data_IF_888945727653
#
_entry.id   IF_888945727653
#
_cell.length_a   1.000
_cell.length_b   1.000
_cell.length_c   1.000
_cell.angle_alpha   90.00
_cell.angle_beta   90.00
_cell.angle_gamma   90.00
#
_symmetry.space_group_name_H-M   'P 1'
#
loop_
_entity.id
_entity.type
_entity.pdbx_description
1 polymer ?
#
# COMPACT_ATOMS: atom_id res chain seq x y z
N UNK A 1 -0.57 8.36 -8.27
CA UNK A 1 0.81 7.50 -8.03
C UNK A 1 0.19 5.59 -7.62
N UNK A 2 -0.24 5.68 -6.61
CA UNK A 2 -0.47 4.64 -5.95
C UNK A 2 -1.36 3.55 -6.93
N UNK A 3 -2.45 4.92 -7.74
CA UNK A 3 -3.27 3.62 -8.14
C UNK A 3 -3.07 2.24 -9.14
N UNK A 4 -1.77 2.63 -10.19
CA UNK A 4 -0.67 2.05 -10.83
C UNK A 4 0.32 1.07 -9.94
N UNK A 5 0.27 0.79 -8.83
CA UNK A 5 0.95 0.06 -7.88
C UNK A 5 -0.38 -0.69 -7.46
N UNK A 6 0.41 -2.00 -8.05
CA UNK A 6 -0.90 -3.50 -7.30
C UNK A 6 -0.42 -4.48 -6.30
N UNK A 7 -0.96 -4.82 -5.41
CA UNK A 7 -1.14 -6.39 -4.66
C UNK A 7 -2.16 -7.17 -5.61
N UNK A 8 -0.97 -9.01 -6.06
CA UNK A 8 -1.80 -9.46 -6.35
C UNK A 8 -1.72 -10.59 -5.26
N UNK A 9 -2.88 -11.35 -5.26
CA UNK A 9 -3.00 -12.17 -4.52
C UNK A 9 -2.41 -13.45 -4.96
N UNK A 10 -1.70 -13.79 -3.82
CA UNK A 10 -0.95 -15.08 -3.94
C UNK A 10 0.39 -14.50 -4.57
N UNK A 11 0.70 -13.52 -4.42
CA UNK A 11 1.93 -13.21 -4.84
C UNK A 11 2.58 -12.48 -3.92
N UNK A 12 3.59 -12.53 -3.66
CA UNK A 12 4.35 -11.49 -2.92
C UNK A 12 4.73 -10.28 -3.74
N UNK A 13 4.89 -9.05 -2.79
CA UNK A 13 5.57 -7.62 -3.39
C UNK A 13 4.30 -6.94 -3.48
N UNK A 14 5.06 -5.98 -4.54
CA UNK A 14 4.21 -5.45 -5.46
C UNK A 14 4.51 -5.19 -7.18
N UNK A 15 3.61 -4.98 -7.38
CA UNK A 15 3.82 -4.70 -9.28
C UNK A 15 3.03 -3.37 -9.41
N UNK A 16 3.69 -2.57 -10.69
CA UNK A 16 3.85 -1.23 -10.87
C UNK A 16 2.84 -2.00 -12.26
N UNK A 17 2.08 -1.11 -12.50
CA UNK A 17 0.76 -1.70 -13.93
C UNK A 17 1.85 -0.79 -15.45
N UNK A 18 2.33 -2.05 -16.45
CA UNK A 18 2.82 -1.65 -17.29
C UNK A 18 2.31 -1.53 -18.39
N UNK A 19 1.39 -2.14 -18.84
CA UNK A 19 0.19 -2.02 -20.12
C UNK A 19 -1.32 -3.48 -19.86
N UNK A 20 -1.73 -2.82 -20.73
CA UNK A 20 -3.21 -4.10 -20.88
C UNK A 20 -2.99 -4.64 -22.15
N UNK A 21 -3.01 -6.00 -22.05
CA UNK A 21 -3.41 -7.01 -23.27
C UNK A 21 -4.69 -7.38 -23.09
N UNK A 22 -4.67 -8.00 -24.16
CA UNK A 22 -5.93 -9.12 -24.49
C UNK A 22 -6.75 -9.99 -23.23
N UNK A 23 -7.55 -9.46 -22.42
CA UNK A 23 -7.96 -10.24 -21.27
C UNK A 23 -6.96 -10.45 -20.30
N UNK A 24 -5.97 -9.56 -19.85
CA UNK A 24 -4.76 -9.91 -18.96
C UNK A 24 -4.13 -8.32 -19.25
N UNK A 25 -3.28 -8.35 -18.07
CA UNK A 25 -2.67 -7.03 -17.37
C UNK A 25 -1.20 -7.31 -17.33
N UNK A 26 -0.25 -6.62 -18.03
CA UNK A 26 1.18 -6.63 -17.49
C UNK A 26 1.65 -5.97 -16.71
N UNK A 27 2.33 -6.33 -15.76
CA UNK A 27 2.63 -5.94 -14.72
C UNK A 27 4.29 -6.06 -14.63
N UNK A 28 4.63 -5.24 -13.84
CA UNK A 28 6.36 -5.46 -13.62
C UNK A 28 6.71 -4.96 -11.97
N UNK A 29 7.18 -6.65 -11.22
CA UNK A 29 7.60 -6.43 -9.89
C UNK A 29 8.39 -5.00 -9.95
N UNK A 30 8.20 -3.98 -8.29
CA UNK A 30 8.85 -3.35 -8.01
C UNK A 30 10.24 -3.52 -7.47
N UNK A 31 10.66 -5.53 -7.10
CA UNK A 31 11.17 -5.90 -6.34
C UNK A 31 12.62 -6.21 -7.63
N UNK A 32 12.38 -7.09 -8.53
CA UNK A 32 13.17 -7.62 -9.26
C UNK A 32 13.07 -7.40 -10.87
N UNK A 33 11.90 -5.92 -11.13
CA UNK A 33 11.59 -5.64 -12.43
C UNK A 33 11.35 -6.63 -13.01
N UNK A 34 10.76 -7.63 -13.18
CA UNK A 34 10.38 -8.64 -13.85
C UNK A 34 8.83 -8.65 -14.38
N UNK A 35 8.72 -8.52 -15.48
CA UNK A 35 7.31 -8.49 -16.05
C UNK A 35 6.75 -9.81 -15.98
N UNK A 36 4.72 -10.14 -15.64
CA UNK A 36 4.51 -11.03 -15.71
C UNK A 36 3.18 -10.33 -16.26
N UNK A 37 2.32 -11.55 -16.88
CA UNK A 37 0.41 -11.39 -16.77
C UNK A 37 0.04 -11.35 -15.70
N UNK A 38 -0.82 -10.81 -15.71
CA UNK A 38 -2.13 -10.91 -14.54
C UNK A 38 -3.39 -10.99 -15.40
N UNK A 39 -4.17 -12.11 -14.91
CA UNK A 39 -5.20 -12.52 -15.81
C UNK A 39 -6.24 -11.96 -14.83
N UNK A 40 -7.54 -12.31 -15.25
CA UNK A 40 -8.93 -11.68 -15.04
C UNK A 40 -9.26 -12.64 -13.60
N UNK A 41 -8.76 -14.06 -13.45
CA UNK A 41 -8.92 -15.10 -12.92
C UNK A 41 -8.22 -14.31 -11.47
N UNK A 42 -7.29 -13.98 -11.29
CA UNK A 42 -6.53 -13.11 -10.09
C UNK A 42 -6.84 -12.16 -9.81
N UNK A 43 -6.56 -12.23 -8.11
CA UNK A 43 -7.40 -11.05 -7.58
C UNK A 43 -6.21 -9.76 -7.47
N UNK A 44 -6.32 -8.82 -8.06
CA UNK A 44 -5.67 -7.43 -8.41
C UNK A 44 -6.14 -6.60 -7.88
N UNK A 45 -5.30 -5.83 -6.35
CA UNK A 45 -6.37 -5.01 -5.84
C UNK A 45 -5.00 -3.85 -5.89
N UNK A 46 -5.51 -2.31 -6.35
CA UNK A 46 -4.45 -1.38 -6.34
C UNK A 46 -4.26 -0.66 -5.01
N UNK A 47 -3.51 -0.05 -4.78
CA UNK A 47 -3.27 0.19 -3.74
C UNK A 47 -4.08 1.54 -3.55
N UNK A 48 -4.35 2.61 -4.77
CA UNK A 48 -5.29 3.55 -4.35
C UNK A 48 -6.20 3.47 -4.57
N UNK A 49 -6.93 2.03 -4.29
CA UNK A 49 -8.21 1.68 -3.35
C UNK A 49 -8.14 1.09 -1.95
N UNK A 50 -7.26 1.42 -1.63
CA UNK A 50 -7.49 0.41 -0.09
C UNK A 50 -7.20 1.47 0.81
N UNK A 51 -8.33 1.38 1.90
CA UNK A 51 -8.53 2.23 3.03
C UNK A 51 -8.36 1.36 4.09
N UNK A 52 -7.76 2.14 5.52
CA UNK A 52 -7.70 1.45 7.01
C UNK A 52 -8.53 1.78 7.76
N UNK A 53 -9.35 1.01 8.25
CA UNK A 53 -10.34 0.93 9.32
C UNK A 53 -10.16 1.67 10.45
N UNK A 54 -10.63 2.87 11.08
CA UNK A 54 -10.54 3.33 12.17
C UNK A 54 -12.04 3.18 12.97
N UNK A 55 -12.11 3.77 14.45
CA UNK A 55 -13.16 3.81 15.43
C UNK A 55 -14.21 4.66 14.69
N UNK A 56 -13.86 5.39 13.47
CA UNK A 56 -15.14 6.42 13.14
C UNK A 56 -15.25 5.98 11.69
N UNK A 57 -13.80 6.05 10.95
CA UNK A 57 -14.10 6.22 9.64
C UNK A 57 -13.10 5.56 9.29
N UNK A 58 -12.97 5.66 7.83
CA UNK A 58 -11.91 4.84 7.05
C UNK A 58 -10.88 5.87 6.67
N UNK A 59 -9.47 5.65 6.52
CA UNK A 59 -8.44 6.36 6.27
C UNK A 59 -8.05 5.67 4.82
N UNK A 60 -7.48 6.67 4.05
CA UNK A 60 -6.72 6.08 2.53
C UNK A 60 -5.78 5.50 2.98
N UNK A 61 -4.71 4.37 2.39
CA UNK A 61 -3.97 3.30 2.44
C UNK A 61 -2.73 5.44 2.07
N UNK A 62 -2.76 5.58 1.10
CA UNK A 62 -1.93 6.75 1.14
C UNK A 62 -1.48 8.04 2.25
N UNK A 63 -2.83 8.19 3.07
CA UNK A 63 -2.60 8.82 4.04
C UNK A 63 -1.59 8.27 5.37
N UNK A 64 -1.77 7.18 5.30
CA UNK A 64 -0.97 6.24 6.74
C UNK A 64 0.09 5.73 5.86
N UNK A 65 0.53 5.25 4.62
CA UNK A 65 1.97 5.39 4.46
C UNK A 65 2.72 6.70 4.64
N UNK A 66 1.63 8.18 4.24
CA UNK A 66 2.70 9.36 4.76
C UNK A 66 3.07 9.34 6.12
N UNK A 67 2.18 8.84 6.80
CA UNK A 67 2.33 8.96 8.37
C UNK A 67 3.78 8.06 8.57
N UNK A 68 3.88 6.67 7.92
CA UNK A 68 4.56 6.03 8.22
C UNK A 68 6.41 6.59 7.50
N UNK A 69 6.24 7.38 6.68
CA UNK A 69 7.26 8.14 6.14
C UNK A 69 7.56 9.42 6.45
N UNK A 70 6.51 9.87 7.03
CA UNK A 70 7.29 11.14 8.25
C UNK A 70 7.63 10.42 9.30
N UNK A 71 7.02 9.70 10.10
CA UNK A 71 7.77 8.86 11.59
C UNK A 71 9.41 8.50 11.28
N UNK A 72 9.23 7.81 10.00
CA UNK A 72 11.17 7.44 9.46
C UNK A 72 11.67 8.39 8.52
N UNK A 73 11.48 9.44 8.33
CA UNK A 73 12.14 10.41 7.44
C UNK A 73 12.33 9.82 6.32
N UNK A 74 11.54 9.28 5.90
CA UNK A 74 11.71 9.21 4.29
C UNK A 74 12.11 7.42 3.84
N UNK A 75 12.77 6.96 5.24
CA UNK A 75 13.42 5.79 5.27
C UNK A 75 12.55 4.42 5.21
N UNK A 76 13.79 3.41 5.08
CA UNK A 76 12.50 2.38 5.62
C UNK A 76 12.07 2.17 7.12
N UNK A 77 11.16 1.29 7.11
CA UNK A 77 10.99 1.08 8.80
C UNK A 77 11.52 0.84 9.64
N UNK A 78 11.73 1.22 10.92
CA UNK A 78 12.86 0.86 12.01
C UNK A 78 12.03 -0.53 12.47
N UNK A 79 11.40 -0.56 12.56
CA UNK A 79 10.59 -1.65 12.80
C UNK A 79 10.29 -2.68 11.52
N UNK A 80 11.30 -4.05 11.77
CA UNK A 80 11.37 -5.52 10.57
C UNK A 80 10.17 -6.03 10.64
N UNK A 81 9.50 -5.86 9.89
CA UNK A 81 8.06 -6.62 9.45
C UNK A 81 7.87 -8.11 10.11
N UNK A 82 9.29 -8.44 8.87
CA UNK A 82 9.08 -10.43 9.15
C UNK A 82 9.96 -10.66 11.03
N UNK A 83 10.25 -9.72 11.56
CA UNK A 83 10.66 -10.12 12.83
C UNK A 83 9.93 -9.85 13.72
N UNK A 84 8.89 -8.88 13.80
CA UNK A 84 8.67 -8.26 14.67
C UNK A 84 7.50 -9.11 15.34
N UNK A 85 7.34 -8.30 16.50
CA UNK A 85 6.05 -9.34 17.65
C UNK A 85 5.28 -8.81 17.18
N UNK A 86 3.76 -9.44 17.50
CA UNK A 86 2.24 -9.01 17.16
C UNK A 86 2.29 -7.35 18.45
N UNK A 87 3.13 -7.73 19.47
CA UNK A 87 3.07 -6.32 20.28
C UNK A 87 3.13 -5.10 19.64
N UNK A 88 4.91 -5.65 19.03
CA UNK A 88 5.83 -4.03 18.24
C UNK A 88 4.87 -3.08 16.99
N UNK A 89 4.15 -4.96 16.73
CA UNK A 89 3.67 -3.96 15.59
C UNK A 89 2.32 -2.96 15.53
N UNK A 90 1.84 -3.18 16.72
CA UNK A 90 0.58 -2.90 17.07
C UNK A 90 1.03 -1.62 17.97
N UNK A 91 1.96 -1.14 18.71
CA UNK A 91 2.82 -0.29 19.31
C UNK A 91 3.30 0.68 18.50
N UNK A 92 3.70 0.32 17.23
CA UNK A 92 4.38 1.10 15.86
C UNK A 92 3.15 1.60 15.13
N UNK A 93 2.11 0.67 14.89
CA UNK A 93 0.77 1.18 14.26
C UNK A 93 0.22 2.03 15.04
N UNK A 94 0.35 2.09 15.80
CA UNK A 94 -0.86 3.30 17.09
C UNK A 94 -0.09 4.53 17.14
N UNK A 95 0.97 4.67 16.67
CA UNK A 95 1.71 6.03 16.66
C UNK A 95 1.63 6.76 15.45
N UNK A 96 1.32 5.66 14.48
CA UNK A 96 0.93 5.84 12.75
C UNK A 96 -0.52 6.70 12.94
N UNK A 97 -1.13 5.77 13.63
CA UNK A 97 -2.62 5.58 13.10
C UNK A 97 -3.41 5.23 14.58
N UNK A 98 -3.15 6.34 15.54
CA UNK A 98 -4.03 5.71 16.76
C UNK A 98 -5.24 5.79 17.08
N UNK A 99 -5.88 6.09 15.91
CA UNK A 99 -7.57 5.75 15.73
C UNK A 99 -8.02 4.55 15.10
N UNK A 100 -7.06 3.97 14.62
CA UNK A 100 -7.27 2.20 14.07
C UNK A 100 -7.70 1.42 14.80
N UNK A 101 -8.90 0.68 14.05
CA UNK A 101 -9.52 -0.23 14.32
C UNK A 101 -8.85 -1.54 14.94
N UNK A 102 -9.05 -1.44 16.51
CA UNK A 102 -8.04 -2.82 16.67
C UNK A 102 -8.28 -3.87 16.03
N UNK A 103 -10.12 -3.95 16.37
CA UNK A 103 -10.84 -5.32 16.00
C UNK A 103 -10.33 -5.35 14.58
N UNK A 104 -10.71 -4.80 13.56
CA UNK A 104 -10.58 -4.84 12.17
C UNK A 104 -9.52 -5.06 11.52
N UNK A 105 -8.13 -4.51 11.81
CA UNK A 105 -7.04 -4.33 11.64
C UNK A 105 -6.27 -5.41 12.55
N UNK A 106 -5.73 -6.44 11.60
CA UNK A 106 -4.77 -7.38 12.46
C UNK A 106 -3.29 -7.02 12.06
N UNK A 107 -3.17 -7.86 12.98
CA UNK A 107 -1.07 -7.13 13.13
C UNK A 107 -0.36 -7.89 11.72
N UNK A 108 -1.19 -8.90 11.17
CA UNK A 108 -1.19 -9.23 9.51
C UNK A 108 -1.22 -8.16 8.73
N UNK A 109 -2.12 -7.60 9.09
CA UNK A 109 -2.28 -6.33 7.95
C UNK A 109 -1.19 -5.15 8.33
N UNK A 110 -0.60 -5.05 9.42
CA UNK A 110 0.30 -4.24 9.85
C UNK A 110 1.80 -4.80 9.31
N UNK A 111 1.86 -5.73 9.56
CA UNK A 111 2.99 -6.36 8.70
C UNK A 111 3.35 -6.15 7.08
N UNK A 112 2.15 -6.43 6.42
CA UNK A 112 1.95 -6.44 5.07
C UNK A 112 2.18 -4.68 4.54
N UNK A 113 1.50 -3.99 5.80
CA UNK A 113 1.30 -2.19 5.02
C UNK A 113 3.16 -2.25 4.73
N UNK A 114 3.82 -2.52 6.55
CA UNK A 114 5.15 -2.20 6.29
C UNK A 114 6.27 -2.43 5.42
N UNK A 115 5.41 -3.87 4.76
CA UNK A 115 6.61 -4.12 4.27
C UNK A 115 6.38 -3.93 2.66
N UNK A 116 5.00 -3.58 2.36
CA UNK A 116 4.67 -2.56 1.12
C UNK A 116 5.19 -1.13 1.21
N UNK A 117 5.27 -0.67 2.51
CA UNK A 117 6.62 0.98 2.32
C UNK A 117 7.73 0.56 2.44
N UNK A 118 8.43 -0.26 2.52
CA UNK A 118 9.56 -0.77 2.37
C UNK A 118 10.40 -0.96 0.93
N UNK A 119 9.02 -2.25 0.34
CA UNK A 119 9.03 -2.01 -1.24
C UNK A 119 9.33 -0.37 -1.65
N UNK A 120 7.97 -0.16 -1.61
CA UNK A 120 8.10 1.60 -2.28
C UNK A 120 8.96 2.26 -1.92
N UNK A 121 9.55 2.58 -0.75
CA UNK A 121 10.39 3.39 -0.98
C UNK A 121 12.14 2.80 -1.26
N UNK A 122 12.25 1.49 -1.32
CA UNK A 122 13.15 0.97 -1.73
C UNK A 122 13.54 1.30 -3.55
N UNK A 123 12.08 1.15 -4.54
CA UNK A 123 11.33 1.46 -5.45
C UNK A 123 11.90 2.69 -5.86
N UNK A 124 12.11 3.75 -5.11
CA UNK A 124 12.43 5.26 -5.06
C UNK A 124 10.94 5.92 -5.11
N UNK A 125 9.56 4.98 -5.03
CA UNK A 125 8.36 6.08 -5.02
C UNK A 125 8.02 6.24 -3.35
N UNK A 126 8.37 7.74 -3.39
CA UNK A 126 8.26 8.19 -1.76
C UNK A 126 7.13 9.28 -1.37
N UNK A 127 6.58 9.50 -3.05
CA UNK A 127 5.27 10.35 -3.11
C UNK A 127 3.56 10.02 -2.87
N UNK A 128 3.37 9.52 -1.83
CA UNK A 128 2.05 8.87 -1.89
C UNK A 128 0.66 9.66 -2.00
N UNK A 129 0.48 10.87 -2.50
CA UNK A 129 -0.03 11.72 -2.67
C UNK A 129 -1.02 11.65 -3.32
N UNK A 130 -2.55 10.89 -3.93
CA UNK A 130 -3.12 10.95 -5.30
C UNK A 130 -2.99 12.07 -5.95
N UNK A 131 -3.20 11.85 -7.32
CA UNK A 131 -3.02 12.94 -8.27
C UNK A 131 -4.12 13.72 -8.12
N UNK A 132 -3.89 15.15 -8.52
CA UNK A 132 -4.25 16.20 -8.19
C UNK A 132 -5.32 16.04 -9.37
N UNK A 133 -5.19 16.18 -10.51
CA UNK A 133 -6.15 15.58 -11.31
C UNK A 133 -7.50 15.04 -11.09
N UNK A 134 -6.99 13.42 -11.23
CA UNK A 134 -7.93 12.93 -10.27
C UNK A 134 -8.83 12.97 -9.30
N UNK A 135 -7.83 13.54 -8.60
CA UNK A 135 -8.86 14.42 -7.63
C UNK A 135 -10.28 15.05 -7.78
N UNK A 136 -9.56 16.62 -8.38
CA UNK A 136 -10.76 17.52 -8.91
C UNK A 136 -11.62 16.78 -9.95
N UNK A 137 -11.24 16.19 -10.77
CA UNK A 137 -12.33 15.05 -11.43
C UNK A 137 -13.29 14.65 -10.88
N UNK A 138 -13.04 13.98 -10.18
CA UNK A 138 -13.60 13.57 -8.99
C UNK A 138 -14.32 14.69 -7.92
N UNK A 139 -14.40 14.89 -7.91
CA UNK A 139 -14.91 16.49 -7.42
C UNK A 139 -15.73 17.31 -8.00
N UNK A 140 -15.40 17.27 -9.55
CA UNK A 140 -16.41 18.09 -10.34
C UNK A 140 -17.64 17.14 -10.67
N UNK A 141 -17.38 16.28 -10.64
CA UNK A 141 -18.71 14.83 -10.98
C UNK A 141 -19.51 14.88 -9.66
N UNK A 142 -19.27 15.38 -8.82
CA UNK A 142 -20.01 15.71 -7.25
C UNK A 142 -20.97 16.72 -7.47
#
# INVERSE_FOLDING_TARGET
MLKTILSISGKPGLYKLVSHGKNMLIVESLTDNKRVPAYAKDKVISLGDIAIYTDETEVPLHEVLTSVKNKEEGKAASLVPSKATTDQLRAYFAEVLPSYDRERVYPSDIKKLLSWYNILINAGITDFTPDIRHFFRLFLLL
#
